data_IF_363565078778
#
_entry.id   IF_363565078778
#
_cell.length_a   1.000
_cell.length_b   1.000
_cell.length_c   1.000
_cell.angle_alpha   90.00
_cell.angle_beta   90.00
_cell.angle_gamma   90.00
#
_symmetry.space_group_name_H-M   'P 1'
#
loop_
_entity.id
_entity.type
_entity.pdbx_description
1 polymer ?
#
# COMPACT_ATOMS: atom_id res chain seq x y z
N UNK A 1 -5.86 -0.47 15.57
CA UNK A 1 -6.12 -0.74 17.33
C UNK A 1 -5.58 -0.23 18.08
N UNK A 2 -6.43 0.31 19.34
CA UNK A 2 -5.33 1.34 20.62
C UNK A 2 -5.65 0.19 21.63
N UNK A 3 -4.63 -0.06 22.40
CA UNK A 3 -4.56 -0.89 23.57
C UNK A 3 -4.80 0.30 24.90
N UNK A 4 -6.18 0.84 25.06
CA UNK A 4 -6.21 1.35 26.26
C UNK A 4 -7.02 0.94 27.20
N UNK A 5 -6.67 1.74 29.02
CA UNK A 5 -7.05 1.41 29.95
C UNK A 5 -8.59 1.83 29.90
N UNK A 6 -9.64 0.58 30.42
CA UNK A 6 -11.00 0.77 30.52
C UNK A 6 -11.52 1.20 31.93
N UNK A 7 -10.69 1.03 32.92
CA UNK A 7 -11.02 1.51 34.20
C UNK A 7 -11.32 2.95 34.75
N UNK A 8 -10.96 3.57 33.46
CA UNK A 8 -11.55 5.01 33.92
C UNK A 8 -10.48 5.85 34.57
N UNK A 9 -9.48 4.78 35.15
CA UNK A 9 -8.71 5.97 36.24
C UNK A 9 -7.31 6.48 35.68
N UNK A 10 -7.15 7.86 36.17
CA UNK A 10 -6.04 8.88 35.52
C UNK A 10 -4.86 7.81 36.44
N UNK A 11 -4.27 8.51 35.34
CA UNK A 11 -2.60 7.46 35.31
C UNK A 11 -1.35 8.35 35.20
N UNK A 12 -0.52 8.49 36.31
CA UNK A 12 0.54 9.51 35.97
C UNK A 12 1.67 8.63 35.00
N UNK A 13 0.76 10.03 33.84
CA UNK A 13 1.92 9.87 32.78
C UNK A 13 3.83 10.22 33.26
N UNK A 14 4.34 9.30 32.25
CA UNK A 14 5.78 9.32 31.86
C UNK A 14 6.18 10.96 32.26
N UNK A 15 7.58 10.90 32.67
CA UNK A 15 7.80 12.72 32.59
C UNK A 15 6.83 13.56 31.21
N UNK A 16 6.71 14.22 31.37
CA UNK A 16 6.40 15.11 30.30
C UNK A 16 7.28 15.87 29.54
N UNK A 17 7.05 16.03 28.39
CA UNK A 17 8.40 17.12 27.56
C UNK A 17 8.16 18.35 28.12
N UNK A 18 9.13 19.20 27.64
CA UNK A 18 9.00 20.58 27.69
C UNK A 18 7.43 21.40 27.45
N UNK A 19 6.61 21.12 26.57
CA UNK A 19 5.52 21.21 25.83
C UNK A 19 4.13 20.64 26.49
N UNK A 20 4.32 20.06 27.26
CA UNK A 20 3.39 19.22 27.87
C UNK A 20 2.84 18.19 27.47
N UNK A 21 3.25 17.33 26.42
CA UNK A 21 3.52 16.31 25.34
C UNK A 21 3.84 15.02 25.96
N UNK A 22 3.40 13.89 25.60
CA UNK A 22 3.70 12.50 26.01
C UNK A 22 3.34 11.70 24.66
N UNK A 23 4.61 10.78 24.28
CA UNK A 23 4.53 10.39 23.84
C UNK A 23 3.48 9.32 23.35
N UNK A 24 2.37 8.69 22.58
CA UNK A 24 1.35 7.73 22.59
C UNK A 24 1.66 6.43 23.17
N UNK A 25 3.05 5.80 22.92
CA UNK A 25 3.74 4.78 22.93
C UNK A 25 3.77 4.62 24.34
N UNK A 26 4.36 5.45 25.12
CA UNK A 26 4.68 6.10 26.66
C UNK A 26 3.78 5.96 27.24
N UNK A 27 2.47 6.74 26.98
CA UNK A 27 1.33 6.53 27.91
C UNK A 27 0.31 5.33 27.82
N UNK A 28 0.47 4.03 26.74
CA UNK A 28 -0.15 3.16 26.67
C UNK A 28 0.87 1.91 27.53
N UNK A 29 1.93 2.42 27.98
CA UNK A 29 3.07 1.29 28.80
C UNK A 29 1.37 1.03 30.27
N UNK A 30 1.34 -0.63 30.17
CA UNK A 30 0.77 -0.61 31.12
C UNK A 30 -0.67 -0.48 30.90
N UNK A 31 -1.33 0.07 29.66
CA UNK A 31 -2.48 -0.38 28.94
C UNK A 31 -3.33 -1.94 29.49
N UNK A 32 -4.43 -1.41 29.64
CA UNK A 32 -5.31 -3.32 29.37
C UNK A 32 -5.68 -3.71 28.58
N UNK A 33 -5.31 -5.05 28.38
CA UNK A 33 -5.44 -5.48 27.02
C UNK A 33 -6.75 -4.96 26.54
N UNK A 34 -6.84 -5.16 24.70
CA UNK A 34 -7.61 -5.08 24.33
C UNK A 34 -8.68 -6.69 24.26
N UNK A 35 -7.86 -7.68 23.97
CA UNK A 35 -8.28 -9.52 23.51
C UNK A 35 -9.76 -9.18 24.18
N UNK A 36 -10.00 -8.70 25.58
CA UNK A 36 -11.21 -9.36 26.25
C UNK A 36 -12.67 -8.74 25.67
N UNK A 37 -12.14 -7.63 24.90
CA UNK A 37 -13.07 -6.70 24.24
C UNK A 37 -13.47 -6.86 22.63
N UNK A 38 -12.20 -7.66 22.22
CA UNK A 38 -12.66 -7.83 20.82
C UNK A 38 -13.15 -9.34 20.97
N UNK A 39 -12.80 -10.27 21.89
CA UNK A 39 -13.36 -11.49 22.13
C UNK A 39 -15.06 -11.58 22.22
N UNK A 40 -15.11 -10.70 22.96
CA UNK A 40 -16.61 -10.36 23.36
C UNK A 40 -17.11 -10.12 21.85
N UNK A 41 -16.60 -8.67 21.20
CA UNK A 41 -17.30 -8.25 20.17
C UNK A 41 -17.63 -9.64 18.94
N UNK A 42 -16.41 -10.45 18.94
CA UNK A 42 -16.45 -11.71 18.03
C UNK A 42 -17.77 -12.95 18.50
N UNK A 43 -18.09 -12.67 19.67
CA UNK A 43 -18.73 -13.91 20.06
C UNK A 43 -20.85 -12.98 19.79
N UNK A 44 -20.54 -11.76 20.12
CA UNK A 44 -21.68 -11.16 20.32
C UNK A 44 -22.18 -10.43 19.01
N UNK A 45 -21.27 -10.70 17.91
CA UNK A 45 -21.49 -9.82 16.91
C UNK A 45 -20.90 -10.70 15.42
N UNK A 46 -19.56 -10.79 15.08
CA UNK A 46 -19.52 -11.16 14.26
C UNK A 46 -19.70 -12.49 13.58
N UNK A 47 -19.44 -13.44 14.70
CA UNK A 47 -19.57 -14.86 14.53
C UNK A 47 -21.45 -15.30 14.65
N UNK A 48 -22.35 -14.45 14.80
CA UNK A 48 -23.43 -14.92 14.46
C UNK A 48 -23.70 -14.40 12.98
N UNK A 49 -23.31 -13.25 12.20
CA UNK A 49 -23.66 -13.36 10.98
C UNK A 49 -22.52 -13.86 10.15
N UNK A 50 -21.24 -14.47 10.74
CA UNK A 50 -20.41 -15.33 9.81
C UNK A 50 -19.95 -14.32 8.91
N UNK A 51 -19.40 -12.72 9.04
CA UNK A 51 -19.18 -11.66 9.15
C UNK A 51 -17.52 -11.72 8.51
N UNK A 52 -17.43 -11.40 7.57
CA UNK A 52 -15.79 -11.06 7.14
C UNK A 52 -15.32 -9.59 7.73
N UNK A 53 -14.49 -9.72 8.63
CA UNK A 53 -13.78 -8.78 9.71
C UNK A 53 -12.43 -8.20 9.15
N UNK A 54 -12.19 -6.66 8.81
CA UNK A 54 -10.86 -6.47 8.74
C UNK A 54 -10.55 -5.52 9.78
N UNK A 55 -9.23 -5.69 10.60
CA UNK A 55 -8.57 -5.38 11.49
C UNK A 55 -7.68 -4.00 11.28
N UNK A 56 -7.74 -2.93 11.60
CA UNK A 56 -6.66 -2.03 11.65
C UNK A 56 -5.59 -2.32 13.15
N UNK A 57 -4.56 -3.07 12.68
CA UNK A 57 -3.48 -3.23 13.77
C UNK A 57 -2.29 -2.91 14.01
N UNK A 58 -1.08 -1.72 14.40
CA UNK A 58 0.00 -1.62 14.36
C UNK A 58 0.84 -1.92 15.81
N UNK A 59 2.13 -2.33 14.72
CA UNK A 59 2.89 -2.85 15.37
C UNK A 59 2.91 -4.44 16.37
N UNK A 60 1.64 -5.01 16.27
CA UNK A 60 1.40 -6.19 16.53
C UNK A 60 2.84 -7.31 16.85
N UNK A 61 3.19 -8.08 17.62
CA UNK A 61 4.11 -9.00 18.13
C UNK A 61 3.24 -10.62 17.63
N UNK A 62 4.50 -11.21 17.45
CA UNK A 62 3.62 -12.47 16.80
C UNK A 62 2.43 -13.54 17.53
N UNK A 63 2.75 -13.41 18.89
CA UNK A 63 1.54 -13.83 19.65
C UNK A 63 0.21 -13.11 19.35
N UNK A 64 0.17 -11.61 19.79
CA UNK A 64 -0.83 -10.75 18.89
C UNK A 64 -1.48 -11.40 17.66
N UNK A 65 -0.75 -11.57 16.90
CA UNK A 65 -1.02 -11.55 15.13
C UNK A 65 -1.33 -13.19 15.74
N UNK A 66 -1.46 -14.20 15.82
CA UNK A 66 -2.02 -15.44 16.31
C UNK A 66 -3.75 -14.82 16.85
N UNK A 67 -3.44 -14.10 17.62
CA UNK A 67 -5.20 -13.06 18.42
C UNK A 67 -5.44 -12.92 17.10
N UNK A 68 -5.31 -12.18 16.69
CA UNK A 68 -6.22 -11.29 15.57
C UNK A 68 -6.61 -11.81 14.26
N UNK A 69 -5.62 -12.70 13.68
CA UNK A 69 -5.79 -13.53 12.34
C UNK A 69 -5.41 -15.14 12.37
N UNK A 70 -5.50 -15.46 13.56
CA UNK A 70 -5.09 -17.24 13.59
C UNK A 70 -6.38 -17.73 13.53
N UNK A 71 -6.51 -19.49 13.45
CA UNK A 71 -7.29 -20.09 13.48
C UNK A 71 -8.54 -19.66 13.97
N UNK A 72 -8.40 -19.20 15.06
CA UNK A 72 -9.45 -18.82 15.97
C UNK A 72 -9.57 -17.20 16.26
N UNK A 73 -8.58 -16.65 15.52
CA UNK A 73 -8.66 -15.01 15.39
C UNK A 73 -9.89 -14.41 15.49
N UNK A 74 -9.77 -13.20 16.21
CA UNK A 74 -10.56 -12.19 15.90
C UNK A 74 -10.86 -11.72 14.71
N UNK A 75 -10.33 -11.90 14.02
CA UNK A 75 -10.64 -10.54 12.79
C UNK A 75 -10.46 -11.99 11.39
N UNK A 76 -10.97 -11.70 10.56
CA UNK A 76 -10.80 -12.65 9.46
C UNK A 76 -9.54 -12.49 8.34
N UNK A 77 -8.85 -10.85 8.71
CA UNK A 77 -8.04 -10.21 8.37
C UNK A 77 -7.79 -9.05 9.15
N UNK A 78 -6.52 -8.60 8.74
CA UNK A 78 -5.72 -7.24 9.21
C UNK A 78 -4.78 -6.47 8.10
N UNK A 79 -4.72 -5.22 8.14
CA UNK A 79 -4.20 -4.98 7.35
C UNK A 79 -2.61 -5.12 7.25
N UNK A 80 -1.84 -4.93 6.51
CA UNK A 80 -0.67 -4.88 6.23
C UNK A 80 0.22 -3.45 6.58
N UNK A 81 0.25 -3.08 7.72
CA UNK A 81 0.73 -1.82 8.00
C UNK A 81 2.87 -1.72 7.71
N UNK A 82 3.14 -2.52 7.54
CA UNK A 82 4.47 -2.96 7.73
C UNK A 82 5.46 -1.58 7.03
N UNK A 83 4.59 -2.13 5.66
CA UNK A 83 5.26 -0.97 4.70
C UNK A 83 5.12 0.29 4.63
N UNK A 84 3.98 1.15 5.37
CA UNK A 84 3.56 1.99 5.13
C UNK A 84 4.70 3.06 6.63
N UNK A 85 5.35 2.02 7.36
CA UNK A 85 6.34 2.42 8.24
C UNK A 85 7.84 3.02 7.66
N UNK A 86 7.92 2.37 6.49
CA UNK A 86 9.26 2.42 5.94
C UNK A 86 9.66 3.68 5.25
N UNK A 87 10.77 4.33 6.03
CA UNK A 87 11.06 5.96 5.36
C UNK A 87 11.18 6.57 7.01
N UNK A 88 9.88 6.21 7.67
CA UNK A 88 9.50 7.13 8.79
C UNK A 88 10.47 7.31 9.70
N UNK A 89 11.73 7.35 9.84
CA UNK A 89 12.93 7.42 10.87
C UNK A 89 13.08 9.13 11.04
N UNK A 90 13.42 9.44 12.51
CA UNK A 90 13.88 10.41 12.39
C UNK A 90 13.29 11.56 13.52
N UNK A 91 12.86 12.53 13.70
CA UNK A 91 12.40 13.69 14.34
C UNK A 91 10.54 14.20 13.90
N UNK A 92 10.71 14.16 12.94
CA UNK A 92 9.50 14.88 12.14
C UNK A 92 9.83 14.27 10.64
N UNK A 93 8.47 14.40 10.09
CA UNK A 93 8.35 14.36 8.36
C UNK A 93 9.42 15.05 7.50
N UNK A 94 9.61 15.77 8.61
CA UNK A 94 11.00 16.21 7.30
C UNK A 94 12.43 15.52 7.16
N UNK A 95 12.43 14.56 8.18
CA UNK A 95 13.33 13.50 8.31
C UNK A 95 13.15 12.29 7.46
N UNK A 96 11.90 12.09 7.39
CA UNK A 96 11.16 10.98 6.65
C UNK A 96 12.11 11.20 5.06
N UNK A 97 12.36 9.95 4.95
CA UNK A 97 12.81 9.45 3.65
C UNK A 97 11.86 8.82 2.74
N UNK A 98 11.35 8.42 1.21
CA UNK A 98 11.20 7.80 0.87
C UNK A 98 11.68 6.05 0.66
N UNK A 99 11.11 5.21 0.59
CA UNK A 99 11.43 3.93 0.57
C UNK A 99 11.86 2.97 -0.64
N UNK A 100 13.06 2.73 -0.31
CA UNK A 100 13.41 2.26 -1.57
C UNK A 100 12.73 0.58 -2.12
N UNK A 101 12.96 0.73 -3.67
CA UNK A 101 12.65 -0.59 -4.09
C UNK A 101 13.01 -2.01 -3.37
N UNK A 102 14.16 -1.74 -2.50
CA UNK A 102 14.51 -3.29 -1.89
C UNK A 102 14.08 -3.10 -0.78
N UNK A 103 13.74 -1.88 0.21
CA UNK A 103 13.13 -1.83 1.50
C UNK A 103 11.25 -2.54 1.34
N UNK A 104 10.79 -1.78 0.17
CA UNK A 104 9.60 -2.52 0.10
C UNK A 104 9.51 -3.53 -0.35
N UNK A 105 10.57 -4.43 -1.18
CA UNK A 105 10.76 -5.84 -1.52
C UNK A 105 10.44 -6.58 -0.03
N UNK A 106 11.36 -6.64 0.83
CA UNK A 106 11.91 -6.64 1.91
C UNK A 106 10.72 -6.82 3.35
N UNK A 107 10.01 -5.77 3.10
CA UNK A 107 8.90 -5.44 4.14
C UNK A 107 7.72 -6.81 3.62
N UNK A 108 7.54 -6.68 2.23
CA UNK A 108 6.37 -7.49 1.35
C UNK A 108 6.46 -9.40 1.67
N UNK A 109 8.16 -9.51 1.67
CA UNK A 109 8.33 -10.84 1.87
C UNK A 109 8.26 -11.14 3.53
N UNK A 110 8.69 -10.18 4.35
CA UNK A 110 8.91 -10.58 5.59
C UNK A 110 7.18 -10.39 6.48
N UNK A 111 6.40 -9.41 5.89
CA UNK A 111 4.86 -10.03 6.04
C UNK A 111 4.28 -10.90 5.83
N UNK A 112 4.74 -11.70 4.71
CA UNK A 112 4.41 -12.72 4.16
C UNK A 112 4.64 -13.79 4.82
N UNK A 113 5.79 -13.98 5.05
CA UNK A 113 6.97 -14.94 5.60
C UNK A 113 5.73 -15.09 7.23
N UNK A 114 6.02 -14.06 8.01
CA UNK A 114 5.32 -14.36 9.00
C UNK A 114 3.54 -14.62 9.23
N UNK A 115 3.09 -14.34 8.10
CA UNK A 115 1.67 -14.48 8.01
C UNK A 115 1.22 -15.49 8.07
N UNK A 116 1.89 -16.12 6.81
CA UNK A 116 1.99 -17.53 5.86
C UNK A 116 1.55 -18.67 6.83
N UNK A 117 1.95 -19.35 8.07
CA UNK A 117 1.70 -20.13 8.54
C UNK A 117 0.42 -20.19 9.80
N UNK A 118 -0.09 -18.42 9.69
CA UNK A 118 -1.11 -17.63 11.35
C UNK A 118 -2.39 -17.70 10.40
N UNK A 119 -2.43 -16.97 8.96
CA UNK A 119 -3.47 -16.48 8.35
C UNK A 119 -3.28 -15.70 7.54
N UNK A 120 -4.49 -14.66 7.16
CA UNK A 120 -4.30 -13.91 6.03
C UNK A 120 -4.27 -12.28 5.63
N UNK A 121 -3.24 -11.89 5.29
CA UNK A 121 -3.24 -10.01 5.23
C UNK A 121 -4.06 -9.31 4.36
N UNK A 122 -4.28 -8.12 4.73
CA UNK A 122 -5.16 -7.21 3.41
C UNK A 122 -3.85 -6.62 3.12
N UNK A 123 -3.87 -6.30 2.00
CA UNK A 123 -2.47 -5.53 1.31
C UNK A 123 -3.13 -4.29 0.68
N UNK A 124 -2.81 -2.99 1.25
CA UNK A 124 -2.87 -1.93 0.55
C UNK A 124 -1.75 -1.54 -0.17
N UNK A 125 -0.90 -0.45 -0.42
CA UNK A 125 -0.64 0.97 -1.02
C UNK A 125 -1.21 1.86 -0.66
N UNK A 126 -1.86 2.21 -0.25
CA UNK A 126 -2.72 3.83 0.55
C UNK A 126 -4.24 3.29 1.01
N UNK A 127 -4.27 4.23 1.80
CA UNK A 127 -5.69 4.52 2.19
C UNK A 127 -6.06 5.86 2.84
N UNK A 128 -6.62 6.65 3.35
CA UNK A 128 -7.06 7.44 3.94
C UNK A 128 -5.87 8.27 4.83
N UNK A 129 -5.66 7.67 5.37
CA UNK A 129 -4.76 8.07 6.22
C UNK A 129 -2.71 8.01 5.87
N UNK A 130 -3.17 7.66 4.49
CA UNK A 130 -1.55 7.77 3.85
C UNK A 130 -1.92 8.60 2.68
N UNK A 131 -0.21 9.02 2.13
CA UNK A 131 -0.12 10.06 1.13
C UNK A 131 -0.24 8.84 -0.31
N UNK A 132 -0.88 9.34 -1.46
CA UNK A 132 -1.03 8.29 -2.61
C UNK A 132 0.09 7.16 -2.75
N UNK A 133 0.09 5.91 -3.20
CA UNK A 133 1.09 4.98 -3.16
C UNK A 133 2.15 5.09 -4.07
N UNK A 134 1.96 5.50 -5.46
CA UNK A 134 2.12 5.86 -6.23
C UNK A 134 3.42 7.11 -5.92
N UNK A 135 2.73 7.91 -5.48
CA UNK A 135 3.52 9.04 -4.89
C UNK A 135 5.16 8.73 -3.86
N UNK A 136 4.61 7.87 -3.53
CA UNK A 136 5.54 7.18 -1.77
C UNK A 136 6.03 6.05 -2.28
N UNK A 137 5.81 5.76 -3.28
CA UNK A 137 6.21 4.30 -3.44
C UNK A 137 7.32 3.99 -4.92
N UNK A 138 6.66 4.86 -5.44
CA UNK A 138 7.92 5.05 -6.59
C UNK A 138 9.02 6.59 -6.59
N UNK A 139 10.04 5.89 -5.94
CA UNK A 139 10.87 6.72 -5.11
C UNK A 139 12.59 7.30 -5.98
N UNK A 140 12.57 6.36 -7.29
CA UNK A 140 13.64 6.36 -7.97
C UNK A 140 13.06 6.29 -9.25
N UNK A 141 12.56 7.39 -10.07
CA UNK A 141 12.50 7.72 -11.35
C UNK A 141 10.97 8.08 -11.61
N UNK A 142 10.96 8.03 -13.31
CA UNK A 142 9.47 8.70 -13.85
C UNK A 142 8.24 8.03 -12.97
N UNK A 143 6.99 8.45 -12.26
CA UNK A 143 5.64 8.37 -11.99
C UNK A 143 5.07 8.20 -13.28
N UNK A 144 4.68 7.22 -13.67
CA UNK A 144 3.91 7.46 -15.04
C UNK A 144 3.29 6.08 -15.28
N UNK A 145 2.68 6.05 -16.33
CA UNK A 145 1.62 4.87 -16.41
C UNK A 145 2.28 3.44 -16.31
N UNK A 146 3.47 3.29 -16.85
CA UNK A 146 4.22 1.81 -16.64
C UNK A 146 4.70 1.82 -15.00
N UNK A 147 4.81 2.93 -14.23
CA UNK A 147 5.79 2.46 -13.02
C UNK A 147 4.34 2.54 -12.07
N UNK A 148 2.97 2.92 -12.21
CA UNK A 148 1.94 2.84 -11.57
C UNK A 148 1.41 1.55 -11.54
N UNK A 149 1.73 1.02 -13.21
CA UNK A 149 0.97 -0.17 -12.94
C UNK A 149 1.95 -1.35 -12.56
N UNK A 150 3.40 -1.49 -12.67
CA UNK A 150 3.96 -2.08 -11.87
C UNK A 150 3.74 -2.28 -10.47
N UNK A 151 3.40 -1.24 -9.75
CA UNK A 151 3.19 -1.07 -8.11
C UNK A 151 1.57 -1.84 -8.20
N UNK A 152 0.88 -1.62 -8.72
CA UNK A 152 -0.76 -1.91 -8.89
C UNK A 152 -0.30 -3.56 -8.85
N UNK A 153 0.63 -3.91 -9.77
CA UNK A 153 0.52 -5.63 -10.45
C UNK A 153 1.03 -6.21 -8.30
N UNK A 154 2.11 -5.83 -8.46
CA UNK A 154 2.83 -6.21 -6.88
C UNK A 154 1.89 -6.28 -6.01
N UNK A 155 0.69 -5.07 -5.59
CA UNK A 155 -0.28 -4.91 -4.30
C UNK A 155 -1.32 -5.91 -4.78
N UNK A 156 -1.85 -5.92 -6.25
CA UNK A 156 -2.56 -6.91 -6.46
C UNK A 156 -2.53 -8.68 -6.30
N UNK A 157 -1.44 -8.88 -6.90
CA UNK A 157 -1.19 -10.16 -6.78
C UNK A 157 -0.35 -10.87 -5.75
N UNK A 158 0.31 -10.06 -5.18
CA UNK A 158 0.93 -10.88 -3.40
C UNK A 158 -0.03 -11.85 -3.04
N UNK A 159 0.48 -12.05 -1.74
CA UNK A 159 -0.72 -13.28 -1.13
C UNK A 159 -1.53 -12.74 -0.19
N UNK A 160 -2.34 -12.36 -0.03
CA UNK A 160 -3.25 -11.88 0.39
C UNK A 160 -4.80 -11.15 -0.03
N UNK A 161 -5.48 -10.43 0.75
CA UNK A 161 -6.63 -9.66 0.24
C UNK A 161 -6.58 -8.32 -0.01
N UNK A 162 -6.53 -8.26 -1.52
CA UNK A 162 -6.09 -6.66 -1.96
C UNK A 162 -7.19 -5.72 -1.59
N UNK A 163 -6.79 -4.46 -0.90
CA UNK A 163 -7.74 -3.68 -1.11
C UNK A 163 -7.49 -2.33 -2.13
N UNK A 164 -8.17 -1.98 -2.74
CA UNK A 164 -7.58 -0.74 -3.82
C UNK A 164 -8.32 0.34 -3.30
N UNK A 165 -7.43 1.43 -2.77
CA UNK A 165 -8.38 2.69 -2.48
C UNK A 165 -8.52 3.54 -3.66
N UNK A 166 -10.34 4.38 -3.34
CA UNK A 166 -10.50 5.03 -4.62
C UNK A 166 -9.98 5.54 -5.24
N UNK A 167 -9.58 5.99 -6.36
CA UNK A 167 -8.48 6.81 -7.43
C UNK A 167 -7.32 6.10 -7.54
N UNK A 168 -6.77 4.92 -6.81
CA UNK A 168 -5.32 4.22 -6.85
C UNK A 168 -5.95 3.35 -8.40
N UNK A 169 -6.95 2.70 -8.85
CA UNK A 169 -6.98 2.12 -9.76
C UNK A 169 -7.30 3.39 -11.45
N UNK A 170 -7.28 4.37 -10.95
CA UNK A 170 -6.11 5.32 -12.12
C UNK A 170 -5.50 6.30 -12.16
N UNK A 171 -4.56 5.89 -10.88
CA UNK A 171 -3.00 6.40 -10.70
C UNK A 171 -3.41 7.67 -10.15
N UNK A 172 -4.49 8.27 -9.62
CA UNK A 172 -4.18 9.36 -8.49
C UNK A 172 -2.55 9.61 -7.55
N UNK A 173 -2.00 10.99 -7.67
CA UNK A 173 -1.07 11.24 -7.30
C UNK A 173 -1.57 12.36 -6.11
N UNK A 174 -0.27 12.43 -5.30
CA UNK A 174 -0.05 13.61 -4.19
C UNK A 174 -0.33 14.65 -5.54
N UNK A 175 -1.17 15.86 -4.06
CA UNK A 175 -1.68 16.82 -4.74
C UNK A 175 -0.52 18.20 -4.87
N UNK A 176 -0.95 19.00 -5.28
CA UNK A 176 -0.05 20.30 -4.90
C UNK A 176 -0.74 21.13 -4.33
N UNK A 177 -0.23 21.48 -3.16
CA UNK A 177 -0.45 22.44 -1.95
C UNK A 177 0.79 23.46 -2.20
N UNK A 178 -0.05 24.76 -2.05
CA UNK A 178 0.76 26.10 -2.37
C UNK A 178 1.04 26.76 -1.16
N UNK A 179 0.03 26.16 -0.07
CA UNK A 179 0.17 26.41 1.70
C UNK A 179 0.12 26.15 2.53
N UNK A 180 0.27 26.15 3.83
CA UNK A 180 0.11 25.18 5.03
C UNK A 180 -1.58 25.59 4.80
N UNK A 181 -2.35 26.48 4.54
CA UNK A 181 -3.75 26.95 4.46
C UNK A 181 -4.67 26.26 3.84
N UNK A 182 -3.77 25.45 2.75
CA UNK A 182 -4.58 24.37 2.04
C UNK A 182 -4.69 22.75 2.25
N UNK A 183 -4.11 22.46 3.67
CA UNK A 183 -4.53 21.56 4.47
C UNK A 183 -5.55 21.36 5.18
N UNK A 184 -6.05 20.16 5.79
CA UNK A 184 -7.46 20.34 6.78
C UNK A 184 -6.67 19.29 7.95
N UNK A 185 -5.65 18.15 7.36
CA UNK A 185 -5.15 17.83 8.16
C UNK A 185 -4.21 18.12 9.47
N UNK A 186 -4.54 18.02 10.92
CA UNK A 186 -4.16 18.32 11.95
C UNK A 186 -2.55 17.86 12.22
N UNK A 187 -2.21 16.80 11.35
CA UNK A 187 -1.20 16.03 11.35
C UNK A 187 -0.20 16.83 11.02
N UNK A 188 -0.51 17.11 9.57
CA UNK A 188 0.40 17.92 8.54
C UNK A 188 0.66 19.31 9.17
N UNK A 189 -0.39 19.74 9.40
CA UNK A 189 -0.07 21.05 9.97
C UNK A 189 0.72 21.41 11.26
N UNK A 190 0.90 20.30 12.24
CA UNK A 190 1.85 20.18 13.38
C UNK A 190 3.20 19.70 12.56
N UNK A 191 2.80 19.22 11.45
CA UNK A 191 4.74 18.74 10.59
C UNK A 191 5.20 19.85 10.47
N UNK A 192 4.07 20.52 10.33
CA UNK A 192 4.86 21.95 9.22
C UNK A 192 5.42 22.64 10.42
N UNK A 193 4.64 22.91 11.73
CA UNK A 193 5.09 23.82 12.67
C UNK A 193 6.32 23.08 13.13
N UNK A 194 6.78 21.73 13.44
CA UNK A 194 7.54 21.05 13.83
C UNK A 194 9.09 21.08 12.96
N UNK A 195 8.56 21.07 11.40
CA UNK A 195 9.80 21.52 10.68
C UNK A 195 10.48 22.81 10.65
N UNK A 196 9.49 23.84 10.75
CA UNK A 196 9.75 25.27 11.38
C UNK A 196 10.72 25.49 12.09
N UNK A 197 10.41 25.19 13.56
CA UNK A 197 11.10 24.70 15.21
C UNK A 197 12.26 24.17 15.20
N UNK A 198 12.37 23.13 13.40
CA UNK A 198 13.52 22.49 13.40
C UNK A 198 14.51 23.59 12.66
N UNK A 199 13.93 24.52 12.14
CA UNK A 199 14.94 25.55 11.42
C UNK A 199 15.03 25.62 10.07
N UNK A 200 14.14 24.74 9.51
CA UNK A 200 13.59 24.76 8.02
C UNK A 200 12.99 26.24 7.60
N UNK A 201 13.38 26.45 6.33
CA UNK A 201 12.52 27.58 5.81
C UNK A 201 10.94 27.05 5.23
N UNK A 202 9.88 28.02 5.07
CA UNK A 202 8.67 27.66 4.77
C UNK A 202 8.41 26.93 3.73
N UNK A 203 8.99 27.01 2.37
CA UNK A 203 9.06 26.44 1.63
C UNK A 203 10.02 24.93 1.34
N UNK A 204 11.08 24.71 2.40
CA UNK A 204 11.21 23.12 2.59
C UNK A 204 10.18 22.54 3.57
N UNK A 205 9.72 23.86 4.67
CA UNK A 205 8.99 22.85 5.40
C UNK A 205 7.55 22.46 4.66
N UNK A 206 7.26 23.20 3.86
CA UNK A 206 5.70 22.70 3.36
C UNK A 206 5.59 21.84 2.18
N UNK A 207 7.38 21.58 1.49
CA UNK A 207 7.63 20.28 0.50
C UNK A 207 7.88 19.12 1.70
N UNK A 208 8.20 19.14 2.54
CA UNK A 208 8.38 18.12 3.57
C UNK A 208 7.15 17.49 3.69
N UNK A 209 5.89 18.45 4.47
CA UNK A 209 4.57 18.22 5.28
C UNK A 209 3.90 17.06 3.63
N UNK A 210 4.01 18.51 2.42
CA UNK A 210 3.22 17.83 1.30
C UNK A 210 3.05 16.51 1.04
N UNK A 211 4.67 15.75 1.05
CA UNK A 211 4.88 14.24 0.77
C UNK A 211 4.18 13.20 1.28
N UNK A 212 3.81 13.53 2.82
CA UNK A 212 3.56 12.68 3.51
C UNK A 212 1.89 13.20 4.32
N UNK A 213 1.18 14.19 3.56
CA UNK A 213 0.14 14.35 4.01
C UNK A 213 -0.76 13.54 3.66
N UNK A 214 -1.96 13.36 4.55
CA UNK A 214 -3.28 12.61 4.81
C UNK A 214 -4.06 12.78 3.28
N UNK A 215 -4.18 14.68 3.34
CA UNK A 215 -5.26 15.34 2.70
C UNK A 215 -4.49 15.08 1.01
N UNK A 216 -3.78 14.15 0.71
CA UNK A 216 -3.19 13.91 -0.36
C UNK A 216 -4.66 12.56 -0.98
N UNK A 217 -4.97 11.66 -0.14
CA UNK A 217 -5.82 10.76 -0.20
C UNK A 217 -6.78 11.19 -0.12
N UNK A 218 -7.44 12.32 0.60
CA UNK A 218 -9.02 12.50 1.24
C UNK A 218 -9.00 14.02 -0.14
N UNK A 219 -8.65 13.95 -1.04
CA UNK A 219 -9.23 15.23 -2.84
C UNK A 219 -9.70 14.14 -2.99
N UNK A 220 -11.50 14.96 -3.95
CA UNK A 220 -12.08 14.35 -4.64
C UNK A 220 -11.64 13.24 -5.64
N UNK A 221 -12.49 11.96 -5.85
CA UNK A 221 -12.19 11.29 -6.61
C UNK A 221 -12.40 12.08 -8.47
N UNK A 222 -11.44 11.73 -9.03
CA UNK A 222 -11.51 12.41 -9.96
C UNK A 222 -12.41 11.53 -11.26
N UNK A 223 -13.64 11.97 -11.69
CA UNK A 223 -14.85 11.00 -12.70
C UNK A 223 -14.20 11.49 -14.00
N UNK A 224 -14.05 13.11 -14.00
CA UNK A 224 -14.14 13.53 -15.03
C UNK A 224 -13.18 15.27 -15.17
N UNK A 225 -12.73 15.25 -16.41
CA UNK A 225 -11.83 16.49 -16.65
C UNK A 225 -12.42 17.82 -16.32
N UNK A 226 -13.55 17.80 -16.18
CA UNK A 226 -14.45 19.54 -15.71
C UNK A 226 -14.49 19.77 -14.33
N UNK A 227 -14.66 21.13 -13.79
CA UNK A 227 -14.47 21.79 -12.97
C UNK A 227 -15.29 20.64 -11.72
N UNK A 228 -14.84 20.43 -10.58
CA UNK A 228 -15.59 19.59 -9.07
C UNK A 228 -15.43 18.31 -9.96
N UNK A 229 -14.34 18.04 -10.97
CA UNK A 229 -14.01 16.70 -11.06
C UNK A 229 -15.11 15.67 -11.21
N UNK A 230 -16.28 16.09 -12.00
CA UNK A 230 -17.68 15.28 -11.93
C UNK A 230 -17.85 14.64 -10.21
N UNK A 231 -17.05 14.68 -9.76
CA UNK A 231 -17.82 14.54 -7.82
C UNK A 231 -18.70 15.15 -7.01
N UNK A 232 -18.82 16.86 -7.57
CA UNK A 232 -19.93 17.29 -6.94
C UNK A 232 -20.06 18.74 -7.45
N UNK A 233 -21.51 18.93 -7.59
CA UNK A 233 -21.40 20.49 -7.96
C UNK A 233 -21.41 21.74 -6.93
N UNK A 234 -21.04 20.81 -5.78
CA UNK A 234 -20.80 22.15 -4.67
C UNK A 234 -19.45 22.14 -3.94
N UNK A 235 -19.12 22.92 -3.31
CA UNK A 235 -17.98 23.56 -3.19
C UNK A 235 -16.51 22.04 -2.65
N UNK A 236 -15.65 21.84 -2.80
CA UNK A 236 -14.91 20.20 -2.31
C UNK A 236 -14.76 20.43 -0.95
N UNK A 237 -14.42 19.60 -0.05
CA UNK A 237 -13.79 19.34 1.24
C UNK A 237 -12.72 19.80 0.98
N UNK A 238 -11.93 19.12 0.54
CA UNK A 238 -10.10 19.41 -0.37
C UNK A 238 -10.31 19.61 -1.65
N UNK A 239 -9.25 20.26 -2.14
CA UNK A 239 -9.27 20.37 -3.47
C UNK A 239 -8.35 21.07 -3.77
N UNK A 240 -6.82 20.00 -4.32
CA UNK A 240 -5.69 20.89 -5.07
C UNK A 240 -6.13 22.29 -5.82
N UNK A 241 -5.08 23.55 -5.12
CA UNK A 241 -5.42 24.69 -6.09
C UNK A 241 -4.64 24.74 -7.62
N UNK A 242 -4.44 23.84 -7.89
CA UNK A 242 -3.48 22.48 -9.23
C UNK A 242 -4.33 21.35 -9.16
N UNK A 243 -4.88 21.23 -9.43
CA UNK A 243 -5.33 19.94 -9.84
C UNK A 243 -4.97 19.26 -11.38
N UNK A 244 -4.60 17.82 -11.46
CA UNK A 244 -4.64 17.42 -12.42
C UNK A 244 -5.37 16.77 -13.17
N UNK A 245 -6.13 17.04 -13.77
CA UNK A 245 -7.24 16.94 -14.64
C UNK A 245 -6.84 15.97 -15.69
N UNK A 246 -6.06 15.62 -15.78
CA UNK A 246 -5.41 14.47 -16.70
C UNK A 246 -5.87 12.94 -16.49
N UNK A 247 -5.73 12.82 -15.43
CA UNK A 247 -5.67 11.69 -14.62
C UNK A 247 -7.49 11.55 -13.95
N UNK A 248 -8.07 10.90 -14.98
CA UNK A 248 -9.73 10.66 -14.75
C UNK A 248 -10.25 9.93 -15.56
N UNK A 249 -11.53 8.64 -14.55
CA UNK A 249 -12.16 7.76 -15.03
C UNK A 249 -12.54 8.06 -16.78
N UNK A 250 -13.11 8.99 -16.83
CA UNK A 250 -13.97 9.06 -18.11
C UNK A 250 -13.03 8.74 -19.57
N UNK A 251 -11.52 9.46 -19.12
CA UNK A 251 -10.42 9.36 -20.24
C UNK A 251 -10.19 8.07 -20.42
N UNK A 252 -9.91 7.58 -19.45
CA UNK A 252 -9.35 6.28 -19.19
C UNK A 252 -10.30 5.05 -19.12
N UNK A 253 -11.32 4.99 -19.26
CA UNK A 253 -11.94 4.39 -19.69
C UNK A 253 -12.11 4.10 -21.45
N UNK A 254 -11.85 5.07 -22.33
CA UNK A 254 -12.13 5.44 -23.47
C UNK A 254 -10.10 4.37 -24.42
N UNK A 255 -9.61 4.79 -23.04
CA UNK A 255 -8.21 4.15 -23.71
C UNK A 255 -8.38 2.83 -23.28
N UNK A 256 -7.83 1.95 -23.91
CA UNK A 256 -7.73 0.39 -23.25
C UNK A 256 -5.97 0.06 -22.86
N UNK A 257 -5.40 0.61 -23.17
CA UNK A 257 -3.94 1.13 -22.29
C UNK A 257 -3.99 1.38 -21.22
N UNK A 258 -4.72 2.12 -20.99
CA UNK A 258 -5.25 3.00 -19.41
C UNK A 258 -4.84 2.27 -17.98
N UNK A 259 -4.54 3.04 -17.11
CA UNK A 259 -4.12 2.57 -15.95
C UNK A 259 -5.26 1.49 -15.36
N UNK A 260 -6.82 2.19 -15.70
CA UNK A 260 -7.74 1.77 -15.11
C UNK A 260 -8.27 0.35 -15.68
N UNK A 261 -8.00 0.11 -16.88
CA UNK A 261 -7.83 -1.03 -17.58
C UNK A 261 -7.29 -2.11 -17.28
N UNK A 262 -6.14 -1.27 -17.29
CA UNK A 262 -4.96 -2.74 -16.55
C UNK A 262 -5.40 -3.31 -14.77
N UNK A 263 -6.00 -2.13 -14.38
CA UNK A 263 -6.65 -2.71 -13.08
C UNK A 263 -7.83 -3.67 -13.14
N UNK A 264 -8.48 -3.62 -14.26
CA UNK A 264 -9.73 -4.65 -14.60
C UNK A 264 -9.29 -5.61 -15.16
N UNK A 265 -8.11 -5.78 -15.74
CA UNK A 265 -7.08 -7.13 -16.35
C UNK A 265 -6.67 -7.73 -14.87
N UNK A 266 -5.93 -7.05 -13.53
CA UNK A 266 -5.71 -7.57 -13.06
C UNK A 266 -6.65 -7.91 -11.94
N UNK A 267 -7.66 -7.33 -11.82
CA UNK A 267 -8.68 -8.10 -10.97
C UNK A 267 -9.28 -9.21 -11.74
N UNK A 268 -9.72 -9.17 -12.93
CA UNK A 268 -10.38 -10.34 -13.59
C UNK A 268 -9.20 -11.71 -14.04
N UNK A 269 -8.08 -11.87 -13.13
CA UNK A 269 -6.86 -12.84 -13.11
C UNK A 269 -8.01 -13.62 -11.82
N UNK A 270 -8.50 -12.66 -11.01
CA UNK A 270 -8.95 -13.54 -9.35
C UNK A 270 -10.05 -14.35 -10.29
N UNK A 271 -10.63 -14.21 -10.87
CA UNK A 271 -11.71 -15.31 -11.47
C UNK A 271 -11.77 -15.82 -12.50
N UNK A 272 -10.35 -15.92 -13.21
CA UNK A 272 -9.79 -16.47 -14.16
C UNK A 272 -9.50 -18.00 -14.26
N UNK A 273 -10.54 -18.93 -14.95
CA UNK A 273 -10.68 -20.61 -14.58
C UNK A 273 -9.71 -21.21 -14.81
N UNK A 274 -8.59 -20.47 -15.21
CA UNK A 274 -6.79 -21.30 -15.05
C UNK A 274 -6.15 -20.54 -13.88
N UNK A 275 -6.04 -19.50 -13.41
CA UNK A 275 -5.20 -18.92 -12.69
C UNK A 275 -5.82 -18.38 -11.36
N UNK A 276 -6.80 -18.26 -11.04
CA UNK A 276 -7.65 -17.24 -10.29
C UNK A 276 -7.54 -18.64 -9.26
N UNK A 277 -7.81 -19.99 -8.81
CA UNK A 277 -7.51 -20.20 -7.77
C UNK A 277 -6.37 -20.46 -7.65
N UNK A 278 -5.03 -20.47 -7.98
CA UNK A 278 -3.38 -19.96 -7.77
C UNK A 278 -3.13 -18.29 -6.82
N UNK A 279 -4.30 -17.55 -7.77
CA UNK A 279 -4.03 -16.47 -7.17
C UNK A 279 -4.09 -16.21 -5.99
N UNK A 280 -5.88 -16.74 -5.71
CA UNK A 280 -6.56 -16.37 -4.37
C UNK A 280 -6.09 -17.63 -3.41
N UNK A 281 -5.38 -18.74 -3.46
CA UNK A 281 -4.88 -19.47 -2.51
C UNK A 281 -3.72 -20.17 -2.60
N UNK A 282 -3.14 -19.82 -3.69
CA UNK A 282 -1.80 -20.45 -3.87
C UNK A 282 -0.92 -20.15 -3.21
N UNK A 283 0.16 -20.84 -2.64
CA UNK A 283 1.41 -20.20 -2.05
C UNK A 283 2.42 -18.80 -2.90
N UNK A 284 2.68 -18.14 -2.05
CA UNK A 284 3.94 -17.14 -2.17
C UNK A 284 4.82 -17.86 -1.85
N UNK A 285 6.29 -18.25 -2.73
CA UNK A 285 7.35 -17.89 -2.59
C UNK A 285 8.19 -16.88 -3.30
N UNK A 286 9.03 -15.98 -2.38
CA UNK A 286 9.86 -15.22 -2.89
C UNK A 286 10.80 -15.44 -3.66
N UNK A 287 11.38 -14.55 -4.71
CA UNK A 287 12.04 -15.06 -5.77
C UNK A 287 12.94 -14.09 -6.13
N UNK A 288 13.87 -13.83 -6.39
CA UNK A 288 15.32 -13.17 -6.72
C UNK A 288 15.33 -12.01 -5.66
N UNK A 289 15.38 -12.43 -4.19
CA UNK A 289 15.51 -11.93 -3.19
C UNK A 289 17.28 -11.01 -2.82
N UNK A 290 18.13 -11.41 -3.75
CA UNK A 290 19.28 -11.21 -3.92
C UNK A 290 19.48 -10.15 -5.11
N UNK A 291 18.62 -9.66 -5.62
CA UNK A 291 18.67 -9.06 -6.74
C UNK A 291 17.84 -7.59 -6.22
N UNK A 292 18.54 -6.79 -6.77
CA UNK A 292 18.63 -5.11 -6.41
C UNK A 292 17.32 -4.83 -7.37
N UNK A 293 16.51 -4.00 -6.34
CA UNK A 293 15.12 -3.39 -7.09
C UNK A 293 14.35 -4.22 -8.21
N UNK A 294 14.42 -5.78 -7.63
CA UNK A 294 13.57 -6.32 -8.41
C UNK A 294 12.77 -7.05 -7.25
N UNK A 295 11.35 -6.88 -7.51
CA UNK A 295 10.45 -6.97 -7.06
C UNK A 295 9.45 -8.34 -7.48
N UNK A 296 10.13 -9.90 -7.31
CA UNK A 296 9.46 -10.84 -7.23
C UNK A 296 9.09 -12.01 -6.90
N UNK A 297 7.87 -12.94 -7.30
CA UNK A 297 7.58 -13.71 -6.43
C UNK A 297 6.78 -15.02 -7.28
N UNK A 298 6.69 -16.08 -6.63
CA UNK A 298 5.90 -16.65 -7.27
C UNK A 298 4.82 -17.33 -6.95
N UNK A 299 3.67 -17.44 -7.23
CA UNK A 299 2.50 -18.15 -6.97
C UNK A 299 2.32 -19.36 -7.15
N UNK A 300 1.94 -20.70 -6.35
CA UNK A 300 2.16 -21.96 -6.66
C UNK A 300 1.03 -22.54 -5.88
N UNK A 301 0.13 -23.55 -6.55
CA UNK A 301 -1.14 -23.95 -6.82
C UNK A 301 -1.23 -25.02 -7.81
N UNK A 302 -2.81 -24.66 -8.56
CA UNK A 302 -2.79 -25.56 -9.98
C UNK A 302 -2.38 -24.93 -10.99
N UNK A 303 -1.63 -24.04 -10.70
CA UNK A 303 -0.58 -23.44 -12.02
C UNK A 303 1.23 -22.54 -11.22
N UNK A 304 1.92 -22.60 -11.79
CA UNK A 304 3.28 -21.91 -11.40
C UNK A 304 3.15 -20.91 -12.10
N UNK A 305 3.07 -19.95 -11.72
CA UNK A 305 3.01 -18.49 -12.16
C UNK A 305 3.99 -17.71 -11.08
N UNK A 306 5.20 -16.79 -12.21
CA UNK A 306 6.08 -16.02 -11.45
C UNK A 306 5.54 -14.88 -11.86
N UNK A 307 5.57 -13.59 -10.71
CA UNK A 307 5.66 -12.33 -11.53
C UNK A 307 6.75 -11.70 -11.06
N UNK A 308 7.05 -10.57 -11.91
CA UNK A 308 8.04 -10.31 -11.67
C UNK A 308 8.00 -8.66 -12.10
N UNK A 309 8.73 -8.06 -11.45
CA UNK A 309 8.81 -6.25 -11.34
C UNK A 309 10.21 -5.95 -11.55
N UNK A 310 10.68 -5.23 -13.11
CA UNK A 310 12.14 -4.21 -12.44
C UNK A 310 11.47 -3.16 -12.05
N UNK A 311 11.96 -3.18 -10.89
CA UNK A 311 11.22 -1.58 -10.14
C UNK A 311 11.86 -0.39 -10.22
N UNK A 312 12.75 -0.12 -11.19
CA UNK A 312 14.06 1.19 -11.59
C UNK A 312 14.12 1.35 -12.58
N UNK A 313 14.19 2.54 -13.03
CA UNK A 313 14.30 3.36 -14.42
C UNK A 313 15.98 2.76 -14.98
N UNK A 314 16.00 1.69 -15.33
CA UNK A 314 17.22 1.02 -16.24
C UNK A 314 16.28 -0.36 -16.26
N UNK A 315 16.80 -0.93 -17.42
CA UNK A 315 16.67 -2.16 -18.15
C UNK A 315 17.34 -3.33 -17.09
N UNK A 316 16.85 -4.60 -16.85
CA UNK A 316 17.43 -5.54 -16.31
C UNK A 316 17.17 -7.04 -16.81
N UNK A 317 17.98 -7.94 -16.66
CA UNK A 317 17.59 -9.20 -17.19
C UNK A 317 18.22 -10.34 -16.45
N UNK A 318 17.25 -11.71 -16.50
CA UNK A 318 16.76 -12.05 -15.38
C UNK A 318 17.47 -13.53 -16.44
N UNK A 319 18.14 -14.76 -15.37
CA UNK A 319 17.56 -15.73 -15.77
C UNK A 319 16.09 -16.38 -15.22
N UNK A 320 15.48 -17.29 -15.91
CA UNK A 320 14.14 -17.86 -15.52
C UNK A 320 14.42 -19.30 -15.12
N UNK A 321 13.67 -19.58 -13.76
CA UNK A 321 13.92 -20.92 -13.20
C UNK A 321 13.48 -22.17 -13.66
N UNK A 322 12.22 -21.73 -14.54
CA UNK A 322 12.09 -22.41 -15.99
C UNK A 322 11.62 -21.66 -17.10
N UNK A 323 11.42 -22.78 -18.17
CA UNK A 323 11.03 -21.76 -19.58
C UNK A 323 9.52 -20.71 -19.35
N UNK A 324 9.26 -20.02 -20.30
CA UNK A 324 7.99 -19.54 -20.40
C UNK A 324 7.34 -20.81 -21.19
N UNK A 325 5.91 -20.85 -20.24
CA UNK A 325 4.58 -21.31 -20.78
C UNK A 325 3.66 -20.02 -21.87
N UNK A 326 3.23 -19.19 -20.66
CA UNK A 326 2.67 -18.58 -21.34
C UNK A 326 2.61 -17.22 -20.26
N UNK A 327 2.74 -15.73 -21.12
CA UNK A 327 2.74 -14.42 -21.19
C UNK A 327 1.38 -14.27 -20.76
N UNK A 328 0.78 -13.94 -19.30
CA UNK A 328 -0.39 -13.80 -18.52
C UNK A 328 -0.82 -12.36 -18.77
N UNK A 329 -0.03 -11.08 -18.60
CA UNK A 329 -0.06 -9.74 -18.44
C UNK A 329 1.48 -8.80 -18.01
N UNK A 330 1.40 -8.09 -19.06
CA UNK A 330 2.47 -7.42 -18.74
C UNK A 330 1.94 -5.81 -19.00
N UNK A 331 2.81 -4.75 -18.45
CA UNK A 331 2.66 -3.64 -18.53
C UNK A 331 3.26 -2.62 -19.94
N UNK A 332 4.27 -3.35 -20.11
CA UNK A 332 4.60 -2.61 -21.26
C UNK A 332 5.14 -4.03 -22.44
N UNK A 333 4.71 -3.94 -23.32
CA UNK A 333 5.23 -4.89 -24.88
C UNK A 333 6.47 -5.35 -25.39
N UNK A 334 6.75 -6.54 -24.65
CA UNK A 334 7.85 -7.04 -24.74
C UNK A 334 7.68 -8.15 -26.35
N UNK A 335 9.08 -8.50 -26.23
CA UNK A 335 9.11 -9.67 -27.46
C UNK A 335 9.71 -10.87 -26.46
N UNK A 336 8.35 -10.95 -25.53
CA UNK A 336 8.84 -12.42 -24.96
C UNK A 336 8.42 -13.74 -25.56
N UNK A 337 8.98 -15.07 -25.93
CA UNK A 337 8.33 -15.94 -26.36
C UNK A 337 7.69 -17.22 -25.48
N UNK A 338 7.31 -18.34 -25.55
CA UNK A 338 7.49 -19.21 -25.19
C UNK A 338 8.33 -20.19 -25.26
N UNK A 339 9.00 -20.95 -24.31
CA UNK A 339 10.21 -21.29 -24.55
C UNK A 339 11.63 -20.86 -23.98
N UNK A 340 11.41 -19.45 -23.96
CA UNK A 340 12.11 -17.99 -22.93
C UNK A 340 12.58 -18.29 -21.72
N UNK A 341 13.91 -18.91 -21.36
CA UNK A 341 14.95 -18.94 -20.14
C UNK A 341 15.52 -17.66 -19.76
N UNK A 342 15.31 -16.58 -20.33
CA UNK A 342 16.09 -15.30 -19.97
C UNK A 342 14.87 -14.14 -20.21
N UNK A 343 14.65 -13.18 -19.58
CA UNK A 343 14.02 -12.48 -19.30
C UNK A 343 14.43 -10.84 -19.24
N UNK A 344 14.60 -10.02 -20.44
CA UNK A 344 14.79 -9.01 -20.30
C UNK A 344 13.85 -8.11 -20.31
N UNK A 345 13.86 -7.01 -19.23
CA UNK A 345 13.41 -6.12 -18.51
C UNK A 345 13.00 -4.60 -18.85
N UNK A 346 12.63 -4.00 -19.89
CA UNK A 346 12.71 -2.60 -19.32
C UNK A 346 12.31 -2.12 -17.63
N UNK A 347 12.46 -0.62 -18.07
CA UNK A 347 12.27 0.27 -16.46
C UNK A 347 11.18 0.29 -16.40
N UNK A 348 10.82 0.07 -15.12
CA UNK A 348 9.23 -0.17 -14.15
C UNK A 348 8.68 -1.22 -15.29
N UNK A 349 8.86 -2.74 -16.28
CA UNK A 349 8.72 -3.44 -16.70
C UNK A 349 8.06 -4.34 -15.59
N UNK A 350 6.73 -4.65 -15.50
CA UNK A 350 6.07 -5.73 -14.57
C UNK A 350 5.42 -7.01 -15.56
N UNK A 351 5.79 -8.05 -15.63
CA UNK A 351 5.36 -9.16 -16.48
C UNK A 351 4.43 -10.65 -15.27
N UNK A 352 3.63 -10.98 -15.53
CA UNK A 352 3.00 -12.31 -15.38
C UNK A 352 3.39 -13.09 -16.04
N UNK A 353 3.86 -14.39 -15.55
CA UNK A 353 4.31 -15.26 -16.50
C UNK A 353 3.38 -17.00 -15.75
N UNK A 354 3.01 -17.44 -17.15
CA UNK A 354 2.91 -19.28 -16.16
C UNK A 354 4.36 -19.53 -16.65
N UNK A 355 5.03 -20.29 -15.77
CA UNK A 355 6.24 -21.36 -16.39
C UNK A 355 5.75 -22.59 -16.04
N UNK A 356 6.71 -23.35 -17.20
CA UNK A 356 6.77 -25.09 -17.58
C UNK A 356 6.93 -25.79 -16.10
N UNK A 357 6.16 -26.32 -15.88
CA UNK A 357 6.32 -27.45 -14.66
C UNK A 357 7.48 -28.25 -14.30
#
# INVERSE_FOLDING_TARGET
IINIKKDLEWRSLPSDRKNGLVPVPESLVNAQPIEPFLQELKERTFAKYNAFTVGEVFNETDEELHFFIGKDGVFSSIFDFKQTMLGQEGKGWFDHTLPTADELKESIFQAHERADSIGVLSTIIENHDEPRGVSHYIAEGPVNDISKKALGTIQVLRKGIPFIYQGQEIGMENQVFESVEDFDDIATINGYHVAKEAGLSEEEALAAIAKYSRDNARTPMQWTAEPGLGFSDGPAWLISPKPDYSINVEDQEKDPDSILNYYRQLTALYRHPLYGNTIRFGDMIPAYRDRENIIAFERRGDKRLLIVSNFQNRQASLDLPAPIETVILTNVTGLFQEGDQVLELAPYQTIVLELVE
#
